data_IF_888486870609
#
_entry.id   IF_888486870609
#
_cell.length_a   1.000
_cell.length_b   1.000
_cell.length_c   1.000
_cell.angle_alpha   90.00
_cell.angle_beta   90.00
_cell.angle_gamma   90.00
#
_symmetry.space_group_name_H-M   'P 1'
#
loop_
_entity.id
_entity.type
_entity.pdbx_description
1 polymer ?
#
# COMPACT_ATOMS: atom_id res chain seq x y z
N UNK A 1 55.81 -36.37 51.56
CA UNK A 1 54.62 -36.57 51.84
C UNK A 1 53.35 -35.65 52.26
N UNK A 2 53.89 -34.18 53.23
CA UNK A 2 53.04 -33.28 53.71
C UNK A 2 52.64 -31.85 52.68
N UNK A 3 53.84 -31.71 51.68
CA UNK A 3 53.22 -30.65 51.02
C UNK A 3 52.54 -30.69 49.64
N UNK A 4 52.96 -31.72 49.66
CA UNK A 4 51.66 -32.12 47.91
C UNK A 4 49.74 -32.69 49.03
N UNK A 5 49.71 -32.76 49.59
CA UNK A 5 48.41 -33.16 50.52
C UNK A 5 48.01 -31.27 50.45
N UNK A 6 48.77 -29.90 51.41
CA UNK A 6 48.63 -28.95 51.81
C UNK A 6 48.03 -28.11 49.88
N UNK A 7 49.60 -28.07 49.32
CA UNK A 7 48.80 -27.98 47.88
C UNK A 7 47.70 -28.40 46.85
N UNK A 8 47.10 -29.71 47.35
CA UNK A 8 46.13 -30.00 46.68
C UNK A 8 44.71 -29.48 47.51
N UNK A 9 44.63 -29.29 49.03
CA UNK A 9 43.62 -28.82 50.15
C UNK A 9 43.61 -27.12 49.80
N UNK A 10 44.71 -26.39 49.11
CA UNK A 10 44.61 -25.23 49.09
C UNK A 10 44.06 -24.66 47.65
N UNK A 11 44.23 -25.91 46.44
CA UNK A 11 43.55 -25.91 45.18
C UNK A 11 42.14 -26.66 45.06
N UNK A 12 42.08 -27.23 46.31
CA UNK A 12 40.48 -27.86 46.41
C UNK A 12 40.18 -26.52 46.77
N UNK A 13 40.26 -26.12 47.82
CA UNK A 13 39.52 -24.82 48.89
C UNK A 13 39.36 -23.81 47.51
N UNK A 14 40.29 -23.36 46.50
CA UNK A 14 39.56 -22.28 45.47
C UNK A 14 39.23 -22.70 44.32
N UNK A 15 38.87 -23.67 43.79
CA UNK A 15 37.89 -24.37 42.86
C UNK A 15 36.94 -24.72 43.28
N UNK A 16 36.34 -24.74 44.79
CA UNK A 16 35.47 -24.95 45.30
C UNK A 16 34.58 -23.34 44.96
N UNK A 17 35.26 -21.65 45.79
CA UNK A 17 34.80 -20.77 45.40
C UNK A 17 34.54 -20.57 44.51
N UNK A 18 35.43 -20.85 43.25
CA UNK A 18 34.82 -20.58 41.90
C UNK A 18 33.70 -21.03 41.47
N UNK A 19 33.39 -22.59 41.43
CA UNK A 19 32.38 -22.77 41.22
C UNK A 19 31.04 -22.50 41.95
N UNK A 20 31.21 -22.06 43.68
CA UNK A 20 29.84 -22.02 43.66
C UNK A 20 29.53 -19.78 43.54
N UNK A 21 30.75 -19.41 43.04
CA UNK A 21 30.62 -17.95 42.21
C UNK A 21 30.18 -18.03 41.08
N UNK A 22 30.27 -19.09 39.78
CA UNK A 22 30.07 -19.06 38.80
C UNK A 22 28.98 -19.80 38.88
N UNK A 23 28.20 -20.58 39.92
CA UNK A 23 26.74 -20.92 40.09
C UNK A 23 25.74 -19.74 40.22
N UNK A 24 25.99 -18.88 41.25
CA UNK A 24 25.72 -17.23 41.19
C UNK A 24 25.55 -17.21 40.26
N UNK A 25 26.54 -16.41 39.19
CA UNK A 25 26.65 -15.86 38.07
C UNK A 25 25.59 -16.42 37.10
N UNK A 26 25.44 -17.76 37.11
CA UNK A 26 24.58 -18.32 36.11
C UNK A 26 23.32 -17.85 36.90
N UNK A 27 22.97 -18.29 37.77
CA UNK A 27 21.37 -18.01 38.38
C UNK A 27 21.01 -16.40 37.99
N UNK A 28 21.52 -15.72 38.22
CA UNK A 28 21.71 -14.52 37.57
C UNK A 28 21.37 -14.02 36.16
N UNK A 29 22.24 -14.85 35.18
CA UNK A 29 22.36 -14.83 33.86
C UNK A 29 20.83 -15.16 33.32
N UNK A 30 20.26 -16.23 34.34
CA UNK A 30 19.02 -16.87 33.59
C UNK A 30 17.89 -16.49 33.90
N UNK A 31 18.13 -15.25 35.19
CA UNK A 31 16.77 -14.27 35.23
C UNK A 31 16.99 -13.03 34.47
N UNK A 32 17.93 -12.75 33.94
CA UNK A 32 17.99 -11.51 33.47
C UNK A 32 17.41 -12.20 32.00
N UNK A 33 17.62 -13.33 31.19
CA UNK A 33 17.25 -14.00 29.82
C UNK A 33 15.92 -13.90 30.23
N UNK A 34 15.16 -14.55 31.13
CA UNK A 34 13.79 -14.60 31.26
C UNK A 34 13.10 -13.44 31.42
N UNK A 35 13.57 -12.37 31.83
CA UNK A 35 13.25 -11.12 32.13
C UNK A 35 13.45 -10.21 30.36
N UNK A 36 14.39 -10.21 29.80
CA UNK A 36 14.52 -9.79 28.37
C UNK A 36 13.77 -10.73 27.10
N UNK A 37 13.65 -11.77 27.89
CA UNK A 37 12.09 -12.73 26.93
C UNK A 37 11.31 -12.78 26.99
N UNK A 38 10.28 -12.06 28.12
CA UNK A 38 9.13 -11.13 28.47
C UNK A 38 8.86 -9.82 27.75
N UNK A 39 10.27 -9.60 28.12
CA UNK A 39 10.03 -8.06 26.82
C UNK A 39 9.84 -7.68 25.84
N UNK A 40 10.95 -9.00 24.74
CA UNK A 40 10.80 -9.09 23.58
C UNK A 40 9.45 -9.43 23.48
N UNK A 41 8.80 -10.26 23.79
CA UNK A 41 7.43 -11.19 23.90
C UNK A 41 6.66 -10.17 23.60
N UNK A 42 6.78 -8.49 25.13
CA UNK A 42 5.79 -7.94 24.38
C UNK A 42 6.42 -6.35 23.55
N UNK A 43 7.14 -6.23 23.62
CA UNK A 43 7.41 -5.98 22.14
C UNK A 43 6.83 -5.78 20.43
N UNK A 44 7.45 -7.73 20.48
CA UNK A 44 6.54 -7.89 19.43
C UNK A 44 5.29 -7.83 18.98
N UNK A 45 4.39 -7.81 20.31
CA UNK A 45 2.75 -7.76 20.13
C UNK A 45 2.85 -6.39 19.96
N UNK A 46 2.87 -5.25 20.39
CA UNK A 46 3.08 -3.93 20.44
C UNK A 46 3.33 -3.33 18.82
N UNK A 47 4.62 -3.82 18.48
CA UNK A 47 5.05 -3.97 16.72
C UNK A 47 3.67 -4.20 16.21
N UNK A 48 3.01 -5.62 16.23
CA UNK A 48 2.04 -5.92 15.41
C UNK A 48 0.72 -5.29 15.73
N UNK A 49 0.22 -5.12 16.55
CA UNK A 49 -0.29 -3.79 16.58
C UNK A 49 -0.45 -2.67 15.44
N UNK A 50 1.07 -2.02 16.00
CA UNK A 50 1.32 -0.92 15.54
C UNK A 50 1.06 -1.25 14.01
N UNK A 51 1.75 -2.29 13.05
CA UNK A 51 1.64 -2.47 11.67
C UNK A 51 0.35 -2.78 11.31
N UNK A 52 -0.55 -3.32 12.53
CA UNK A 52 -1.97 -3.54 12.03
C UNK A 52 -3.10 -1.87 12.25
N UNK A 53 -2.72 -0.64 12.77
CA UNK A 53 -2.93 0.44 13.00
C UNK A 53 -2.70 1.02 11.45
N UNK A 54 -0.82 0.92 11.34
CA UNK A 54 -0.59 1.62 10.20
C UNK A 54 -1.25 1.27 8.87
N UNK A 55 -1.91 -0.04 8.76
CA UNK A 55 -2.17 -0.39 7.47
C UNK A 55 -3.90 0.06 7.06
N UNK A 56 -4.37 -0.23 8.18
CA UNK A 56 -5.90 0.82 8.54
C UNK A 56 -5.92 1.96 7.85
N UNK A 57 -4.62 2.60 8.94
CA UNK A 57 -4.81 4.34 8.67
C UNK A 57 -4.36 4.68 6.85
N UNK A 58 -3.62 3.54 6.54
CA UNK A 58 -3.19 3.83 4.79
C UNK A 58 -4.37 3.27 4.07
N UNK A 59 -5.33 2.34 4.51
CA UNK A 59 -6.17 2.21 3.59
C UNK A 59 -7.25 3.51 3.53
N UNK A 60 -7.66 3.62 4.94
CA UNK A 60 -8.50 4.77 5.46
C UNK A 60 -8.04 6.45 4.39
N UNK A 61 -6.88 6.26 4.36
CA UNK A 61 -6.30 7.65 3.66
C UNK A 61 -6.20 7.87 2.40
N UNK A 62 -6.21 6.36 1.64
CA UNK A 62 -6.64 5.99 0.16
C UNK A 62 -7.84 6.11 -0.17
N UNK A 63 -8.81 5.65 0.73
CA UNK A 63 -10.31 5.97 0.84
C UNK A 63 -10.62 6.80 0.92
N UNK A 64 -9.96 7.95 1.81
CA UNK A 64 -10.25 9.32 1.90
C UNK A 64 -9.76 9.99 0.84
N UNK A 65 -8.59 9.99 0.37
CA UNK A 65 -7.96 11.00 -1.16
C UNK A 65 -8.74 10.52 -2.10
N UNK A 66 -9.09 9.14 -2.62
CA UNK A 66 -10.20 9.23 -3.32
C UNK A 66 -11.40 9.49 -3.28
N UNK A 67 -12.20 9.42 -2.40
CA UNK A 67 -13.34 10.02 -2.12
C UNK A 67 -13.30 11.85 -2.16
N UNK A 68 -12.40 12.20 -1.76
CA UNK A 68 -12.29 13.06 -1.88
C UNK A 68 -12.25 14.01 -3.21
N UNK A 69 -11.25 13.17 -4.33
CA UNK A 69 -12.12 13.54 -5.61
C UNK A 69 -13.32 13.38 -6.19
N UNK A 70 -13.71 12.31 -5.49
CA UNK A 70 -14.92 11.98 -5.82
C UNK A 70 -15.90 12.97 -5.44
N UNK A 71 -15.99 13.14 -4.18
CA UNK A 71 -17.19 14.52 -3.08
C UNK A 71 -17.38 15.78 -3.29
N UNK A 72 -16.08 16.56 -4.03
CA UNK A 72 -16.06 17.66 -4.85
C UNK A 72 -16.02 18.28 -6.54
N UNK A 73 -16.48 16.44 -7.08
CA UNK A 73 -16.74 17.16 -8.31
C UNK A 73 -17.15 15.10 -8.93
N UNK A 74 -18.41 16.23 -9.26
CA UNK A 74 -19.58 15.24 -10.41
C UNK A 74 -18.46 14.63 -11.41
N UNK A 75 -18.33 13.28 -11.83
CA UNK A 75 -17.70 12.76 -12.85
C UNK A 75 -18.93 13.33 -14.42
N UNK A 76 -17.48 14.17 -15.10
CA UNK A 76 -18.33 14.79 -16.36
C UNK A 76 -18.76 14.29 -16.86
N UNK A 77 -20.08 14.38 -17.43
CA UNK A 77 -21.27 14.43 -18.23
C UNK A 77 -21.02 15.07 -19.50
N UNK A 78 -20.44 14.80 -21.07
CA UNK A 78 -20.30 15.20 -22.01
C UNK A 78 -21.37 15.16 -22.83
N UNK A 79 -22.05 16.72 -22.75
CA UNK A 79 -23.35 16.43 -23.29
C UNK A 79 -23.40 17.06 -24.97
N UNK A 80 -22.00 18.12 -25.45
CA UNK A 80 -22.04 18.66 -26.55
C UNK A 80 -20.65 18.70 -26.79
N UNK A 81 -20.12 18.83 -28.45
CA UNK A 81 -18.97 18.84 -28.84
C UNK A 81 -18.39 19.93 -28.10
N UNK A 82 -18.90 21.27 -28.35
CA UNK A 82 -17.94 22.13 -27.20
C UNK A 82 -17.21 21.85 -25.78
N UNK A 83 -18.23 21.12 -25.15
CA UNK A 83 -18.22 20.62 -24.09
C UNK A 83 -16.63 19.49 -23.80
N UNK A 84 -16.86 18.56 -25.05
CA UNK A 84 -15.44 17.79 -25.34
C UNK A 84 -14.60 18.82 -25.45
N UNK A 85 -14.78 19.57 -26.74
CA UNK A 85 -13.24 20.57 -27.29
C UNK A 85 -12.75 21.45 -26.04
N UNK A 86 -13.75 21.78 -24.84
CA UNK A 86 -13.00 22.51 -23.87
C UNK A 86 -12.25 21.35 -23.00
N UNK A 87 -12.77 20.33 -22.85
CA UNK A 87 -11.41 19.57 -21.56
C UNK A 87 -10.58 18.87 -22.91
N UNK A 88 -10.82 18.82 -24.59
CA UNK A 88 -9.57 17.91 -25.01
C UNK A 88 -8.15 18.95 -24.92
N UNK A 89 -8.81 20.66 -24.75
CA UNK A 89 -8.27 21.93 -24.74
C UNK A 89 -7.02 21.65 -23.89
N UNK A 90 -7.69 21.29 -22.55
CA UNK A 90 -6.43 21.36 -21.11
C UNK A 90 -5.48 20.48 -21.25
N UNK A 91 -5.62 19.30 -22.16
CA UNK A 91 -3.81 18.93 -21.71
C UNK A 91 -4.40 18.00 -21.10
N UNK A 92 -5.26 17.16 -19.92
CA UNK A 92 -5.19 16.42 -18.88
C UNK A 92 -5.75 15.22 -19.09
N UNK A 93 -5.11 14.12 -18.53
CA UNK A 93 -5.20 13.12 -18.24
C UNK A 93 -6.80 13.00 -17.41
N UNK A 94 -8.03 12.92 -17.56
CA UNK A 94 -9.27 13.36 -16.34
C UNK A 94 -10.15 11.89 -16.80
N UNK A 95 -10.96 11.21 -15.55
CA UNK A 95 -12.00 10.41 -15.33
C UNK A 95 -12.95 11.03 -16.17
N UNK A 96 -13.66 10.71 -16.95
CA UNK A 96 -14.94 10.99 -17.60
C UNK A 96 -16.31 9.99 -17.14
N UNK A 97 -17.28 10.32 -16.54
CA UNK A 97 -19.02 9.70 -16.33
C UNK A 97 -18.71 8.77 -16.93
N UNK A 98 -18.02 8.23 -18.12
CA UNK A 98 -18.60 6.64 -19.16
C UNK A 98 -18.47 5.68 -18.24
N UNK A 99 -19.23 5.02 -18.41
CA UNK A 99 -18.98 3.17 -17.79
C UNK A 99 -19.51 2.40 -18.85
N UNK A 100 -19.17 1.20 -18.71
CA UNK A 100 -20.09 -0.26 -18.89
C UNK A 100 -20.40 -1.25 -18.14
N UNK A 101 -19.73 -0.92 -16.78
CA UNK A 101 -19.73 -1.92 -15.63
C UNK A 101 -21.57 -2.44 -15.84
N UNK A 102 -22.40 -2.19 -16.05
CA UNK A 102 -23.68 -2.97 -15.86
C UNK A 102 -23.72 -4.14 -16.72
N UNK A 103 -23.08 -4.03 -18.02
CA UNK A 103 -23.65 -5.20 -18.91
C UNK A 103 -22.11 -4.12 -20.19
N UNK A 104 -20.51 -5.12 -20.33
CA UNK A 104 -19.68 -5.65 -20.98
C UNK A 104 -20.33 -5.03 -22.36
N UNK A 105 -19.67 -3.81 -23.15
CA UNK A 105 -19.79 -2.99 -24.36
C UNK A 105 -20.70 -2.57 -24.09
N UNK A 106 -21.63 -2.21 -23.36
CA UNK A 106 -23.07 -1.11 -23.48
C UNK A 106 -22.42 0.03 -22.82
N UNK A 107 -21.63 1.55 -22.71
CA UNK A 107 -21.28 2.27 -22.56
C UNK A 107 -22.96 3.32 -22.32
N UNK A 108 -22.76 3.62 -20.87
CA UNK A 108 -23.56 4.84 -20.24
C UNK A 108 -22.75 6.02 -19.30
N UNK A 109 -23.43 6.94 -19.03
CA UNK A 109 -23.48 7.97 -18.49
C UNK A 109 -23.32 7.57 -16.90
N UNK A 110 -22.82 7.71 -15.76
CA UNK A 110 -22.97 7.36 -14.55
C UNK A 110 -24.85 8.38 -14.12
N UNK A 111 -25.05 9.03 -14.51
CA UNK A 111 -25.88 9.17 -14.46
C UNK A 111 -27.73 8.21 -15.16
N UNK A 112 -26.99 7.61 -15.60
CA UNK A 112 -28.05 6.36 -15.97
C UNK A 112 -28.48 6.87 -17.56
N UNK A 113 -27.99 7.93 -18.25
CA UNK A 113 -28.08 7.96 -19.63
C UNK A 113 -27.56 7.15 -20.87
N UNK A 114 -28.13 7.30 -21.86
CA UNK A 114 -27.14 5.93 -22.86
C UNK A 114 -26.40 6.91 -23.33
N UNK A 115 -25.19 5.98 -24.09
CA UNK A 115 -24.03 6.51 -24.63
C UNK A 115 -24.78 6.92 -25.44
N UNK A 116 -24.89 8.20 -26.93
CA UNK A 116 -25.26 7.87 -27.86
C UNK A 116 -24.04 7.70 -29.23
N UNK A 117 -22.87 8.92 -28.70
CA UNK A 117 -21.71 9.10 -29.43
C UNK A 117 -20.50 8.81 -28.56
N UNK A 118 -19.61 8.17 -28.91
CA UNK A 118 -18.18 8.65 -28.63
C UNK A 118 -17.13 8.37 -29.14
N UNK A 119 -15.96 9.28 -28.31
CA UNK A 119 -14.74 9.43 -29.51
C UNK A 119 -13.83 8.77 -28.81
N UNK A 120 -13.61 7.28 -29.13
CA UNK A 120 -12.96 6.31 -28.94
C UNK A 120 -11.82 6.54 -29.34
N UNK A 121 -10.41 5.89 -28.83
CA UNK A 121 -9.07 6.06 -29.95
C UNK A 121 -9.39 4.59 -30.50
N UNK A 122 -8.40 4.46 -31.63
CA UNK A 122 -8.59 3.34 -32.50
C UNK A 122 -8.23 2.54 -31.27
N UNK A 123 -8.71 0.99 -31.54
CA UNK A 123 -8.81 0.35 -31.04
C UNK A 123 -9.79 0.03 -29.32
N UNK A 124 -10.16 1.04 -29.00
CA UNK A 124 -10.84 1.12 -27.55
C UNK A 124 -11.84 1.42 -27.74
N UNK A 125 -12.99 0.98 -27.12
CA UNK A 125 -13.21 0.10 -25.70
C UNK A 125 -12.08 -1.63 -26.23
N UNK A 126 -11.08 -2.04 -25.76
CA UNK A 126 -10.61 -3.25 -25.78
C UNK A 126 -10.80 -4.17 -24.60
N UNK A 127 -10.91 -3.89 -23.65
CA UNK A 127 -11.54 -4.63 -21.94
C UNK A 127 -10.17 -5.37 -21.82
N UNK A 128 -9.05 -5.02 -22.41
CA UNK A 128 -7.77 -6.05 -22.28
C UNK A 128 -8.06 -6.29 -20.75
N UNK A 129 -8.23 -5.69 -19.24
CA UNK A 129 -8.43 -5.91 -18.06
C UNK A 129 -9.58 -6.14 -17.28
N UNK A 130 -10.83 -5.80 -17.90
CA UNK A 130 -11.85 -5.70 -17.02
C UNK A 130 -12.36 -4.49 -16.34
N UNK A 131 -11.81 -3.65 -17.69
CA UNK A 131 -11.70 -2.18 -17.37
C UNK A 131 -13.08 -1.34 -18.19
N UNK A 132 -13.96 -0.56 -17.08
CA UNK A 132 -15.42 -0.37 -16.76
C UNK A 132 -15.39 1.30 -16.88
N UNK A 133 -14.22 1.68 -16.82
CA UNK A 133 -14.17 3.43 -16.81
C UNK A 133 -13.40 3.90 -17.82
N UNK A 134 -14.30 5.04 -18.49
CA UNK A 134 -13.57 5.90 -19.79
C UNK A 134 -12.83 6.86 -18.93
N UNK A 135 -11.76 7.47 -19.45
CA UNK A 135 -10.95 8.51 -19.63
C UNK A 135 -10.55 9.15 -20.84
N UNK A 136 -10.10 10.37 -20.65
CA UNK A 136 -9.99 11.40 -21.76
C UNK A 136 -8.49 11.35 -21.83
N UNK A 137 -7.35 10.53 -22.63
CA UNK A 137 -6.07 10.39 -23.22
C UNK A 137 -5.94 11.51 -24.14
N UNK A 138 -4.93 12.31 -23.94
CA UNK A 138 -3.76 13.17 -24.93
C UNK A 138 -2.71 12.20 -25.20
N UNK A 139 -2.69 12.12 -26.84
CA UNK A 139 -1.66 11.65 -27.55
C UNK A 139 -0.75 12.70 -27.47
N UNK A 140 0.32 13.05 -27.08
CA UNK A 140 0.88 13.94 -27.39
C UNK A 140 1.84 13.57 -29.26
N UNK A 141 1.16 13.64 -30.01
CA UNK A 141 1.43 13.88 -31.10
C UNK A 141 2.45 14.84 -32.02
N UNK A 142 3.61 14.48 -32.51
CA UNK A 142 4.79 15.45 -32.72
C UNK A 142 4.00 16.89 -33.51
N UNK A 143 4.83 18.13 -32.69
CA UNK A 143 4.04 19.45 -33.06
C UNK A 143 3.75 19.86 -34.26
N UNK A 144 2.51 19.84 -35.03
CA UNK A 144 2.01 20.26 -35.63
C UNK A 144 0.85 19.29 -36.36
N UNK A 145 0.77 18.27 -35.94
CA UNK A 145 -1.02 17.68 -35.80
C UNK A 145 -1.87 18.91 -35.02
N UNK A 146 -3.23 18.31 -35.36
CA UNK A 146 -4.31 19.37 -34.66
C UNK A 146 -4.40 17.97 -33.36
N UNK A 147 -4.39 18.21 -32.27
CA UNK A 147 -4.22 17.44 -30.69
C UNK A 147 -5.95 16.57 -30.80
N UNK A 148 -6.19 15.71 -31.39
CA UNK A 148 -7.39 14.66 -30.82
C UNK A 148 -7.26 14.19 -29.72
N UNK A 149 -8.13 14.53 -29.20
CA UNK A 149 -8.36 13.44 -27.70
C UNK A 149 -9.09 12.39 -28.10
N UNK A 150 -9.31 11.42 -27.22
CA UNK A 150 -9.66 10.30 -27.45
C UNK A 150 -10.50 10.00 -25.94
N UNK A 151 -11.11 8.99 -26.04
CA UNK A 151 -11.43 8.37 -25.02
C UNK A 151 -11.19 6.71 -24.76
N UNK A 152 -10.59 6.36 -23.58
CA UNK A 152 -9.64 5.18 -23.84
C UNK A 152 -10.13 4.83 -22.46
N UNK A 153 -10.27 3.30 -22.47
CA UNK A 153 -10.82 2.78 -21.04
C UNK A 153 -9.57 2.17 -20.15
N UNK A 154 -9.94 1.84 -19.11
CA UNK A 154 -8.96 1.63 -17.77
C UNK A 154 -10.02 0.85 -16.26
#
# INVERSE_FOLDING_TARGET
MTKERYQLQTSYNTITKERDQLQTIYNTMTKERDQLQTSYNTITKERDQLQTSYNTMTKERDQADNTALIKGADLVIINSKEEQTFLTMMNKRVWIGQTDKDREGTWKWVDGTPLTTANWMVKQPDNERDEDCAEIYNNDLPVGSVSRSFNVVL
#
